data_IF_424411679437
#
_entry.id   IF_424411679437
#
_cell.length_a   1.000
_cell.length_b   1.000
_cell.length_c   1.000
_cell.angle_alpha   90.00
_cell.angle_beta   90.00
_cell.angle_gamma   90.00
#
_symmetry.space_group_name_H-M   'P 1'
#
loop_
_entity.id
_entity.type
_entity.pdbx_description
1 polymer ?
#
# COMPACT_ATOMS: atom_id res chain seq x y z
N UNK A 1 -3.41 17.75 24.90
CA UNK A 1 -3.29 17.63 23.84
C UNK A 1 -3.49 19.06 22.85
N UNK A 2 -3.72 19.85 23.09
CA UNK A 2 -3.47 21.33 22.35
C UNK A 2 -2.12 21.59 22.36
N UNK A 3 -1.40 21.51 23.28
CA UNK A 3 0.09 21.91 23.31
C UNK A 3 0.67 21.72 22.03
N UNK A 4 0.42 19.86 22.38
CA UNK A 4 1.10 19.35 20.82
C UNK A 4 0.95 20.00 19.79
N UNK A 5 -0.47 20.10 19.65
CA UNK A 5 -0.52 20.77 18.28
C UNK A 5 -0.03 22.08 17.64
N UNK A 6 -0.37 23.22 19.02
CA UNK A 6 0.33 24.36 18.67
C UNK A 6 1.90 24.56 18.51
N UNK A 7 2.60 23.39 19.38
CA UNK A 7 4.26 23.37 19.41
C UNK A 7 4.60 22.81 17.59
N UNK A 8 3.90 21.59 17.52
CA UNK A 8 4.14 21.23 15.91
C UNK A 8 3.75 21.90 14.77
N UNK A 9 2.77 23.01 15.23
CA UNK A 9 2.34 24.05 14.10
C UNK A 9 3.93 24.53 13.81
N UNK A 10 4.13 25.77 15.30
CA UNK A 10 5.33 26.66 15.54
C UNK A 10 6.46 26.16 14.72
N UNK A 11 6.71 24.44 15.02
CA UNK A 11 7.84 24.18 14.82
C UNK A 11 8.32 23.84 12.70
N UNK A 12 6.75 23.21 12.94
CA UNK A 12 6.81 23.15 11.03
C UNK A 12 7.06 24.53 10.24
N UNK A 13 6.57 25.37 10.79
CA UNK A 13 6.72 26.92 9.73
C UNK A 13 7.74 27.33 9.65
N UNK A 14 9.03 26.61 10.69
CA UNK A 14 10.19 26.87 10.54
C UNK A 14 11.24 28.11 11.28
N UNK A 15 10.18 28.42 11.69
CA UNK A 15 11.02 30.12 12.56
C UNK A 15 12.27 29.94 13.23
N UNK A 16 12.45 28.84 14.02
CA UNK A 16 13.71 28.06 14.84
C UNK A 16 14.46 26.99 13.99
N UNK A 17 14.26 26.82 13.06
CA UNK A 17 15.19 26.30 11.97
C UNK A 17 16.12 26.44 11.38
N UNK A 18 17.17 26.01 11.19
CA UNK A 18 18.74 26.46 10.27
C UNK A 18 18.25 26.48 8.73
N UNK A 19 18.42 28.03 8.41
CA UNK A 19 17.97 27.78 6.61
C UNK A 19 18.37 26.81 5.87
N UNK A 20 19.15 26.05 6.38
CA UNK A 20 20.34 24.95 5.79
C UNK A 20 19.48 23.64 5.55
N UNK A 21 18.36 23.39 6.96
CA UNK A 21 17.85 22.57 6.76
C UNK A 21 16.63 22.26 5.76
N UNK A 22 16.56 21.57 5.10
CA UNK A 22 15.20 20.71 4.68
C UNK A 22 14.49 20.40 4.82
N UNK A 23 13.43 20.02 5.30
CA UNK A 23 12.08 19.27 5.85
C UNK A 23 11.15 19.13 5.12
N UNK A 24 10.63 17.44 4.95
CA UNK A 24 9.69 17.56 3.96
C UNK A 24 8.53 16.74 4.57
N UNK A 25 7.37 16.92 5.50
CA UNK A 25 6.50 16.61 5.72
C UNK A 25 5.25 15.62 4.73
N UNK A 26 5.01 14.46 5.14
CA UNK A 26 4.25 13.49 4.60
C UNK A 26 3.45 13.60 5.51
N UNK A 27 1.73 13.61 5.08
CA UNK A 27 1.03 12.95 6.42
C UNK A 27 0.17 12.18 5.69
N UNK A 28 -0.46 10.90 6.40
CA UNK A 28 -1.75 9.46 5.72
C UNK A 28 -2.40 9.77 7.01
N UNK A 29 -3.95 10.06 6.23
CA UNK A 29 -4.91 9.98 7.11
C UNK A 29 -6.35 9.31 6.22
N UNK A 30 -6.90 8.39 7.56
CA UNK A 30 -8.63 7.45 6.49
C UNK A 30 -9.32 8.60 6.97
N UNK A 31 -9.14 10.09 7.62
CA UNK A 31 -9.94 10.34 8.22
C UNK A 31 -9.74 11.66 7.94
N UNK A 32 -9.67 12.66 7.15
CA UNK A 32 -9.29 14.01 6.56
C UNK A 32 -10.49 14.85 7.19
N UNK A 33 -11.55 14.45 8.09
CA UNK A 33 -12.42 15.45 7.91
C UNK A 33 -12.24 15.38 9.51
N UNK A 34 -11.24 14.62 10.23
CA UNK A 34 -11.21 15.37 11.69
C UNK A 34 -9.74 15.79 11.96
N UNK A 35 -9.41 16.33 10.72
CA UNK A 35 -8.00 17.28 10.77
C UNK A 35 -8.74 18.35 10.92
N UNK A 36 -8.07 19.27 11.80
CA UNK A 36 -8.24 20.98 12.11
C UNK A 36 -7.37 21.50 10.97
N UNK A 37 -8.43 22.43 10.29
CA UNK A 37 -8.44 23.35 9.26
C UNK A 37 -6.85 24.18 9.35
N UNK A 38 -6.41 24.64 10.38
CA UNK A 38 -4.91 25.11 9.89
C UNK A 38 -3.84 24.33 9.64
N UNK A 39 -4.15 22.67 10.16
CA UNK A 39 -3.37 21.74 9.62
C UNK A 39 -3.23 21.44 7.89
N UNK A 40 -4.83 21.52 7.82
CA UNK A 40 -4.68 21.25 5.92
C UNK A 40 -4.73 22.33 5.07
N UNK A 41 -4.43 23.70 5.50
CA UNK A 41 -3.74 25.44 5.30
C UNK A 41 -2.57 24.75 4.81
N UNK A 42 -1.75 23.76 5.71
CA UNK A 42 -0.35 23.81 5.88
C UNK A 42 0.56 22.62 4.71
N UNK A 43 -0.42 21.77 4.58
CA UNK A 43 -0.68 20.94 3.29
C UNK A 43 -0.90 21.29 1.81
N UNK A 44 0.25 21.81 1.27
CA UNK A 44 0.16 22.15 0.12
C UNK A 44 -0.45 21.51 -0.62
N UNK A 45 -0.30 20.20 -1.06
CA UNK A 45 -0.56 19.33 -1.76
C UNK A 45 -1.81 18.10 -1.14
N UNK A 46 -2.67 17.27 -1.53
CA UNK A 46 -3.53 16.06 -0.98
C UNK A 46 -3.59 15.44 -2.03
N UNK A 47 -3.59 14.24 -2.19
CA UNK A 47 -3.83 13.27 -2.77
C UNK A 47 -4.88 12.01 -2.07
N UNK A 48 -6.02 12.01 -2.59
CA UNK A 48 -6.52 11.00 -2.49
C UNK A 48 -6.10 9.52 -3.39
N UNK A 49 -6.31 8.62 -1.98
CA UNK A 49 -5.60 7.16 -2.90
C UNK A 49 -6.92 6.07 -2.84
N UNK A 50 -7.37 5.90 -3.86
CA UNK A 50 -8.36 5.25 -4.26
C UNK A 50 -7.86 3.52 -4.28
N UNK A 51 -9.18 2.72 -4.44
CA UNK A 51 -8.87 1.60 -4.50
C UNK A 51 -8.26 0.54 -5.99
N UNK A 52 -7.50 -0.06 -5.69
CA UNK A 52 -6.00 -0.12 -7.00
C UNK A 52 -7.27 -0.82 -7.97
N UNK A 53 -7.10 -0.13 -9.63
CA UNK A 53 -7.57 -1.06 -10.65
C UNK A 53 -7.03 -2.57 -10.76
N UNK A 54 -7.18 -3.20 -12.06
CA UNK A 54 -6.94 -4.60 -11.98
C UNK A 54 -5.67 -4.60 -12.56
N UNK A 55 -4.71 -3.50 -13.26
CA UNK A 55 -3.77 -3.82 -13.52
C UNK A 55 -2.52 -2.94 -12.65
N UNK A 56 -2.83 -1.88 -11.76
CA UNK A 56 -2.24 -1.91 -10.20
C UNK A 56 -2.46 -3.16 -9.21
N UNK A 57 -3.23 -3.64 -9.53
CA UNK A 57 -3.24 -5.13 -8.93
C UNK A 57 -2.58 -6.18 -8.94
N UNK A 58 -2.03 -6.26 -10.54
CA UNK A 58 -1.07 -7.42 -10.72
C UNK A 58 -0.22 -6.65 -10.51
N UNK A 59 0.30 -5.32 -10.68
CA UNK A 59 1.80 -4.61 -10.33
C UNK A 59 1.72 -5.09 -9.14
N UNK A 60 0.90 -4.60 -7.94
CA UNK A 60 1.13 -5.28 -6.37
C UNK A 60 1.92 -6.68 -6.51
N UNK A 61 0.44 -7.59 -6.70
CA UNK A 61 1.22 -9.34 -6.71
C UNK A 61 2.95 -9.46 -7.14
N UNK A 62 3.16 -8.60 -8.56
CA UNK A 62 4.50 -8.89 -8.93
C UNK A 62 5.41 -8.28 -7.97
N UNK A 63 4.96 -7.20 -7.25
CA UNK A 63 5.85 -6.53 -6.17
C UNK A 63 5.90 -7.52 -4.99
N UNK A 64 4.87 -7.66 -4.49
CA UNK A 64 4.64 -8.47 -3.20
C UNK A 64 5.62 -9.72 -3.46
N UNK A 65 5.38 -10.45 -4.78
CA UNK A 65 5.97 -11.61 -4.93
C UNK A 65 7.67 -11.50 -5.61
N UNK A 66 7.83 -10.32 -5.59
CA UNK A 66 9.20 -10.16 -6.00
C UNK A 66 10.07 -10.92 -4.96
N UNK A 67 11.06 -11.16 -5.40
CA UNK A 67 12.18 -12.16 -4.82
C UNK A 67 11.84 -13.92 -4.10
N UNK A 68 10.56 -14.08 -4.00
CA UNK A 68 9.83 -14.98 -3.96
C UNK A 68 10.17 -16.55 -4.79
N UNK A 69 10.33 -17.73 -4.17
CA UNK A 69 10.52 -18.76 -5.04
C UNK A 69 8.86 -19.24 -5.63
N UNK A 70 8.63 -18.43 -6.56
CA UNK A 70 7.38 -18.76 -7.52
C UNK A 70 7.85 -19.69 -8.80
N UNK A 71 6.74 -20.25 -9.24
CA UNK A 71 6.37 -20.59 -10.60
C UNK A 71 6.85 -19.85 -11.94
N UNK A 72 7.45 -20.17 -12.86
CA UNK A 72 7.51 -19.86 -13.85
C UNK A 72 6.18 -19.94 -14.39
N UNK A 73 5.68 -18.53 -15.06
CA UNK A 73 4.31 -18.28 -16.02
C UNK A 73 2.88 -18.02 -15.20
N UNK A 74 3.07 -17.70 -13.61
CA UNK A 74 1.93 -17.14 -13.04
C UNK A 74 1.24 -15.94 -14.10
N UNK A 75 0.19 -16.29 -14.24
CA UNK A 75 -0.35 -15.12 -14.62
C UNK A 75 -1.49 -14.03 -13.69
N UNK A 76 -0.21 -12.88 -13.27
CA UNK A 76 -0.85 -11.79 -12.50
C UNK A 76 -1.91 -11.10 -13.37
N UNK A 77 -2.30 -11.06 -14.46
CA UNK A 77 -3.26 -10.35 -14.74
C UNK A 77 -4.44 -11.06 -14.44
N UNK A 78 -4.45 -12.58 -14.83
CA UNK A 78 -5.83 -13.07 -14.59
C UNK A 78 -5.78 -12.93 -13.07
N UNK A 79 -4.76 -13.45 -12.39
CA UNK A 79 -4.92 -13.41 -10.59
C UNK A 79 -5.42 -12.20 -10.51
N UNK A 80 -4.97 -11.11 -11.03
CA UNK A 80 -5.77 -9.90 -10.46
C UNK A 80 -7.28 -9.28 -10.86
N UNK A 81 -7.71 -10.12 -12.13
CA UNK A 81 -8.74 -10.24 -12.75
C UNK A 81 -9.81 -10.81 -11.19
N UNK A 82 -9.49 -12.00 -10.67
CA UNK A 82 -9.98 -13.05 -9.47
C UNK A 82 -10.19 -11.71 -8.48
N UNK A 83 -9.06 -11.19 -8.15
CA UNK A 83 -8.79 -9.81 -6.91
C UNK A 83 -9.51 -8.61 -6.75
N UNK A 84 -11.00 -8.90 -7.39
CA UNK A 84 -11.96 -7.93 -7.69
C UNK A 84 -12.57 -7.41 -6.57
N UNK A 85 -11.85 -6.15 -6.05
CA UNK A 85 -12.64 -5.25 -4.93
C UNK A 85 -11.45 -5.51 -4.01
N UNK A 86 -10.20 -5.74 -4.39
CA UNK A 86 -9.39 -6.22 -3.18
C UNK A 86 -8.03 -4.93 -2.46
N UNK A 87 -8.12 -4.70 -1.85
CA UNK A 87 -6.76 -3.67 -1.59
C UNK A 87 -5.74 -3.89 -1.23
N UNK A 88 -4.68 -3.13 -1.32
CA UNK A 88 -3.32 -3.58 -1.69
C UNK A 88 -2.61 -4.42 -0.09
N UNK A 89 -3.58 -4.18 1.06
CA UNK A 89 -3.46 -5.49 2.14
C UNK A 89 -4.11 -6.80 1.60
N UNK A 90 -5.17 -6.41 1.57
CA UNK A 90 -5.95 -8.03 0.94
C UNK A 90 -5.21 -8.72 0.21
N UNK A 91 -4.50 -8.07 -0.93
CA UNK A 91 -3.45 -8.79 -1.98
C UNK A 91 -2.42 -9.60 -0.90
N UNK A 92 -1.41 -8.71 -0.50
CA UNK A 92 -0.42 -8.87 0.93
C UNK A 92 -0.91 -10.06 1.39
N UNK A 93 -2.26 -10.19 1.83
CA UNK A 93 -2.13 -11.17 2.83
C UNK A 93 -2.79 -12.71 2.20
N UNK A 94 -3.69 -12.37 0.55
CA UNK A 94 -3.61 -13.26 -0.02
C UNK A 94 -2.32 -14.20 -0.25
N UNK A 95 -1.61 -13.44 -0.54
CA UNK A 95 0.09 -14.09 -1.14
C UNK A 95 0.68 -14.52 0.07
N UNK A 96 0.58 -14.27 0.93
CA UNK A 96 1.19 -14.57 2.59
C UNK A 96 0.48 -15.93 2.86
N UNK A 97 -0.86 -16.31 2.58
CA UNK A 97 -1.56 -17.17 2.69
C UNK A 97 -1.31 -18.39 1.89
N UNK A 98 -1.20 -17.73 0.67
CA UNK A 98 -0.82 -18.88 -0.33
C UNK A 98 0.58 -19.47 -0.52
N UNK A 99 1.75 -18.80 0.06
CA UNK A 99 2.92 -19.21 0.68
C UNK A 99 3.07 -20.23 1.52
N UNK A 100 2.00 -20.58 2.46
CA UNK A 100 1.85 -21.36 3.72
C UNK A 100 1.58 -22.26 2.89
N UNK A 101 1.01 -22.52 2.02
CA UNK A 101 0.41 -24.20 1.38
C UNK A 101 1.59 -24.98 1.34
N UNK A 102 2.86 -24.54 0.29
CA UNK A 102 4.04 -25.33 0.18
C UNK A 102 4.59 -25.62 1.62
N UNK A 103 4.47 -25.06 2.72
CA UNK A 103 5.28 -24.87 4.16
C UNK A 103 4.21 -26.07 4.54
N UNK A 104 3.32 -26.16 4.87
CA UNK A 104 2.18 -26.90 5.42
C UNK A 104 1.73 -28.55 4.59
N UNK A 105 2.68 -28.61 3.09
CA UNK A 105 2.86 -29.88 2.76
C UNK A 105 3.74 -30.40 3.33
N UNK A 106 4.94 -29.82 3.36
CA UNK A 106 6.43 -30.00 4.24
C UNK A 106 5.72 -30.61 5.32
N UNK A 107 4.93 -29.93 6.24
CA UNK A 107 4.63 -30.88 8.10
C UNK A 107 3.88 -31.58 7.58
N UNK A 108 2.73 -31.67 6.56
CA UNK A 108 2.08 -33.07 6.47
C UNK A 108 3.21 -34.09 6.31
N UNK A 109 4.43 -34.35 5.38
CA UNK A 109 5.40 -35.52 5.11
C UNK A 109 6.03 -35.43 6.49
N UNK A 110 6.62 -35.03 7.05
CA UNK A 110 7.23 -34.64 8.15
C UNK A 110 6.53 -35.83 9.16
N UNK A 111 5.50 -35.54 9.10
CA UNK A 111 4.73 -36.28 9.70
C UNK A 111 4.35 -37.55 10.21
N UNK A 112 4.50 -38.29 8.51
CA UNK A 112 4.85 -39.81 7.49
C UNK A 112 6.12 -39.55 7.38
N UNK A 113 6.77 -39.19 8.65
CA UNK A 113 8.29 -39.58 8.80
C UNK A 113 9.39 -39.24 7.71
N UNK A 114 8.80 -38.84 6.10
CA UNK A 114 10.05 -38.21 5.23
C UNK A 114 9.79 -37.08 5.16
N UNK A 115 11.20 -36.73 5.32
CA UNK A 115 11.91 -34.95 5.36
C UNK A 115 11.95 -34.69 3.70
N UNK A 116 11.41 -33.40 3.71
CA UNK A 116 11.81 -32.76 2.14
C UNK A 116 12.33 -31.38 3.21
N UNK A 117 13.65 -31.03 2.29
CA UNK A 117 14.13 -30.24 2.92
C UNK A 117 14.34 -29.15 2.43
N UNK A 118 13.29 -28.28 1.74
CA UNK A 118 13.02 -27.03 0.66
C UNK A 118 11.73 -27.34 0.22
N UNK A 119 10.63 -26.03 0.53
CA UNK A 119 9.50 -26.31 -0.01
C UNK A 119 9.34 -26.29 -0.96
N UNK A 120 8.37 -26.88 -2.21
CA UNK A 120 8.27 -25.95 -3.18
C UNK A 120 8.21 -24.95 -4.05
N UNK A 121 8.28 -24.58 -5.14
CA UNK A 121 7.78 -22.97 -5.67
C UNK A 121 6.05 -22.86 -5.23
N UNK A 122 5.63 -21.90 -5.12
CA UNK A 122 4.48 -20.96 -4.66
C UNK A 122 3.88 -21.29 -6.48
N UNK A 123 2.97 -21.64 -7.02
CA UNK A 123 2.01 -22.35 -7.80
C UNK A 123 0.60 -20.89 -7.95
N UNK A 124 0.33 -20.46 -9.58
CA UNK A 124 -0.98 -20.11 -9.35
C UNK A 124 -1.79 -20.61 -8.89
N UNK A 125 -1.91 -22.10 -8.74
CA UNK A 125 -3.13 -22.92 -7.80
C UNK A 125 -3.11 -22.56 -6.79
N UNK A 126 -2.15 -22.36 -5.84
CA UNK A 126 -2.11 -22.04 -4.87
C UNK A 126 -2.68 -20.46 -3.79
N UNK A 127 -2.52 -19.34 -5.10
CA UNK A 127 -3.23 -18.36 -5.42
C UNK A 127 -4.85 -18.68 -5.36
N UNK A 128 -4.79 -19.20 -6.41
CA UNK A 128 -6.40 -19.51 -6.62
C UNK A 128 -6.92 -20.15 -5.58
N UNK A 129 -6.67 -21.45 -4.86
CA UNK A 129 -7.36 -21.99 -3.55
C UNK A 129 -7.31 -21.07 -2.52
N UNK A 130 -6.27 -19.88 -2.36
CA UNK A 130 -6.56 -19.21 -1.75
C UNK A 130 -7.71 -18.33 -1.67
N UNK A 131 -7.91 -17.91 -2.83
CA UNK A 131 -8.64 -16.72 -3.13
C UNK A 131 -9.90 -17.31 -3.46
N UNK A 132 -10.57 -18.85 -3.52
CA UNK A 132 -11.99 -19.29 -3.62
C UNK A 132 -12.02 -19.55 -2.16
N UNK A 133 -11.50 -19.55 -0.88
CA UNK A 133 -11.22 -19.71 0.58
C UNK A 133 -11.51 -18.37 1.38
N UNK A 134 -10.78 -17.21 0.63
CA UNK A 134 -10.90 -16.26 1.69
C UNK A 134 -12.23 -15.13 1.39
N UNK A 135 -12.31 -14.92 2.74
CA UNK A 135 -13.94 -14.00 2.46
C UNK A 135 -12.38 -12.04 1.94
N UNK A 136 -13.52 -11.54 1.12
CA UNK A 136 -13.11 -9.97 1.42
C UNK A 136 -13.23 -9.16 2.33
N UNK A 137 -12.14 -8.53 3.12
CA UNK A 137 -12.17 -7.86 3.74
C UNK A 137 -13.43 -6.58 3.50
N UNK A 138 -14.64 -6.40 4.10
CA UNK A 138 -15.65 -5.84 4.07
C UNK A 138 -15.20 -3.98 4.54
N UNK A 139 -14.21 -3.68 5.25
CA UNK A 139 -14.07 -2.62 6.16
C UNK A 139 -12.93 -2.12 5.07
N UNK A 140 -13.26 -0.79 4.83
CA UNK A 140 -12.44 0.47 4.58
C UNK A 140 -12.57 1.28 3.04
N UNK A 141 -13.15 0.57 2.32
CA UNK A 141 -12.96 1.55 1.04
C UNK A 141 -14.39 2.31 1.37
N UNK A 142 -15.67 1.40 1.21
CA UNK A 142 -17.06 1.38 0.66
C UNK A 142 -17.50 2.58 1.59
N UNK A 143 -17.23 2.74 3.11
CA UNK A 143 -17.65 3.28 3.93
C UNK A 143 -17.01 4.83 3.89
N UNK A 144 -16.17 4.91 3.51
CA UNK A 144 -15.54 6.30 3.34
C UNK A 144 -16.63 7.12 2.01
N UNK A 145 -16.54 6.28 1.03
CA UNK A 145 -17.22 7.13 0.13
C UNK A 145 -18.25 7.50 0.23
N UNK A 146 -19.05 7.03 1.11
CA UNK A 146 -20.27 7.31 1.36
C UNK A 146 -20.63 8.66 2.07
N UNK A 147 -19.21 9.44 2.74
CA UNK A 147 -18.85 10.86 2.95
C UNK A 147 -19.06 11.71 1.31
N UNK A 148 -19.12 11.28 0.10
CA UNK A 148 -19.19 11.68 -0.97
C UNK A 148 -20.17 13.12 -1.12
N UNK A 149 -20.79 13.05 -0.10
CA UNK A 149 -22.44 14.34 -0.28
C UNK A 149 -22.33 15.66 0.70
N UNK A 150 -20.95 15.46 1.51
CA UNK A 150 -20.96 17.14 2.23
C UNK A 150 -19.42 17.25 1.93
N UNK A 151 -19.47 18.38 1.06
CA UNK A 151 -18.28 19.95 1.01
C UNK A 151 -16.80 18.97 0.57
N UNK A 152 -16.19 18.63 -0.25
CA UNK A 152 -14.97 18.70 -0.37
C UNK A 152 -14.18 20.04 -0.62
N UNK A 153 -13.57 20.38 0.48
CA UNK A 153 -12.27 21.16 0.19
C UNK A 153 -11.70 21.17 -0.85
N UNK A 154 -11.14 19.56 -1.06
CA UNK A 154 -10.26 19.36 -1.94
C UNK A 154 -10.50 19.10 -3.08
N UNK A 155 -10.03 19.84 -4.34
CA UNK A 155 -9.86 19.54 -5.54
C UNK A 155 -9.52 18.08 -5.88
N UNK A 156 -10.43 16.91 -6.40
CA UNK A 156 -9.70 16.06 -7.01
C UNK A 156 -9.00 16.29 -8.17
N UNK A 157 -7.83 15.46 -8.49
CA UNK A 157 -6.94 16.00 -9.55
C UNK A 157 -7.35 15.28 -10.39
N UNK A 158 -7.98 15.66 -11.68
CA UNK A 158 -9.11 15.30 -12.54
C UNK A 158 -8.41 14.35 -13.24
N UNK A 159 -6.46 13.66 -13.03
CA UNK A 159 -5.98 12.96 -13.54
C UNK A 159 -4.95 12.06 -12.84
N UNK A 160 -5.54 10.52 -13.35
CA UNK A 160 -4.58 10.11 -12.46
C UNK A 160 -3.13 9.91 -12.74
N UNK A 161 -2.63 10.36 -14.08
CA UNK A 161 -1.10 10.47 -14.22
C UNK A 161 -0.81 11.58 -13.76
N UNK A 162 -0.96 12.68 -13.75
CA UNK A 162 -0.40 13.61 -12.54
C UNK A 162 0.12 13.29 -11.19
N UNK A 163 -1.20 12.09 -10.50
CA UNK A 163 -0.61 11.89 -9.09
C UNK A 163 0.33 10.86 -9.20
N UNK A 164 0.30 9.60 -10.18
CA UNK A 164 1.54 8.80 -10.96
C UNK A 164 3.39 9.75 -10.62
N UNK A 165 2.75 10.88 -11.49
CA UNK A 165 3.97 11.88 -12.16
C UNK A 165 4.48 12.42 -10.92
N UNK A 166 4.01 12.65 -10.03
CA UNK A 166 3.80 13.34 -8.24
C UNK A 166 4.84 12.10 -7.44
N UNK A 167 4.33 11.40 -7.38
CA UNK A 167 4.61 9.89 -6.76
C UNK A 167 6.29 9.50 -7.36
N UNK A 168 6.15 9.10 -8.57
CA UNK A 168 7.87 9.51 -9.05
C UNK A 168 8.76 10.67 -8.95
N UNK A 169 8.12 11.65 -9.16
CA UNK A 169 8.86 12.30 -8.29
C UNK A 169 9.15 12.85 -6.96
N UNK A 170 8.61 12.20 -6.05
CA UNK A 170 8.69 12.12 -4.80
C UNK A 170 9.70 10.94 -4.89
N UNK A 171 9.58 10.16 -5.26
CA UNK A 171 10.20 8.59 -5.19
C UNK A 171 11.99 8.79 -5.61
N UNK A 172 11.87 9.93 -6.95
CA UNK A 172 13.26 10.83 -7.32
C UNK A 172 13.85 11.27 -6.36
N UNK A 173 12.87 12.16 -5.45
CA UNK A 173 13.90 13.30 -4.63
C UNK A 173 14.10 12.19 -3.46
N UNK A 174 13.72 11.55 -3.10
CA UNK A 174 14.04 10.60 -1.61
C UNK A 174 15.11 10.04 -2.25
N UNK A 175 15.54 8.95 -2.88
CA UNK A 175 16.33 8.49 -4.18
C UNK A 175 17.31 9.45 -3.95
N UNK A 176 17.82 10.21 -4.95
CA UNK A 176 18.76 11.79 -4.38
C UNK A 176 19.39 11.90 -3.46
N UNK A 177 18.25 11.76 -2.32
CA UNK A 177 18.68 12.59 -1.27
C UNK A 177 19.91 11.22 -0.25
N UNK A 178 19.37 10.17 -0.87
CA UNK A 178 20.28 9.27 -0.27
C UNK A 178 21.83 9.37 -0.64
N UNK A 179 21.73 9.23 -1.79
CA UNK A 179 22.72 9.03 -2.71
C UNK A 179 23.56 10.33 -2.17
N UNK A 180 23.74 11.39 -2.41
CA UNK A 180 24.57 12.09 -1.22
C UNK A 180 24.64 12.68 -0.26
N UNK A 181 24.74 11.35 0.64
CA UNK A 181 25.14 10.88 1.64
C UNK A 181 26.35 9.94 2.08
N UNK A 182 27.09 9.24 0.84
CA UNK A 182 27.95 8.23 0.30
C UNK A 182 29.11 8.97 0.36
#
# INVERSE_FOLDING_TARGET
MAIMKTEFMALWDGVATDKNARVMVLGATNRPSELDEAILRRFAQAFEIGMPDCKERAEILRVVLKGERVEEGIDFDLVARLCEDYTGSDIFELCKKAAYLPIREILEEERKGRKIPVPRALTQMDLEKVLATSKKTKVAASEYSDSRLQGSVWRKPKDSDKVQAVINGISRLLVSGMINQQ
#
